data_IF_048160943971
#
_entry.id   IF_048160943971
#
_cell.length_a   1.000
_cell.length_b   1.000
_cell.length_c   1.000
_cell.angle_alpha   90.00
_cell.angle_beta   90.00
_cell.angle_gamma   90.00
#
_symmetry.space_group_name_H-M   'P 1'
#
loop_
_entity.id
_entity.type
_entity.pdbx_description
1 polymer ?
#
# COMPACT_ATOMS: atom_id res chain seq x y z
N UNK A 1 -12.53 22.08 9.15
CA UNK A 1 -12.24 20.36 9.81
C UNK A 1 -11.26 21.17 11.03
N UNK A 2 -10.38 21.87 10.67
CA UNK A 2 -8.84 22.51 11.53
C UNK A 2 -9.48 22.24 12.97
N UNK A 3 -10.66 23.42 13.51
CA UNK A 3 -11.20 23.55 14.56
C UNK A 3 -11.52 22.31 15.27
N UNK A 4 -11.51 21.15 14.79
CA UNK A 4 -11.28 19.40 15.38
C UNK A 4 -10.20 19.06 15.75
N UNK A 5 -9.23 19.60 14.51
CA UNK A 5 -7.85 18.62 15.08
C UNK A 5 -7.51 19.72 15.89
N UNK A 6 -7.31 21.11 15.95
CA UNK A 6 -7.38 21.88 16.91
C UNK A 6 -7.71 21.37 18.52
N UNK A 7 -9.02 20.67 19.04
CA UNK A 7 -9.16 20.35 19.80
C UNK A 7 -8.59 19.31 19.86
N UNK A 8 -8.46 18.36 19.23
CA UNK A 8 -8.06 17.06 19.86
C UNK A 8 -6.48 17.09 19.98
N UNK A 9 -5.85 17.81 19.30
CA UNK A 9 -4.22 18.02 19.37
C UNK A 9 -3.65 17.54 20.71
N UNK A 10 -4.10 18.04 22.15
CA UNK A 10 -3.80 17.84 23.31
C UNK A 10 -4.06 17.01 23.71
N UNK A 11 -5.04 15.59 23.43
CA UNK A 11 -5.25 14.18 24.20
C UNK A 11 -4.30 13.52 22.83
N UNK A 12 -4.40 13.64 21.65
CA UNK A 12 -3.58 13.03 20.95
C UNK A 12 -1.92 13.06 20.12
N UNK A 13 -1.83 14.20 20.29
CA UNK A 13 -0.58 14.76 19.97
C UNK A 13 -0.24 14.85 17.88
N UNK A 14 0.26 15.28 18.19
CA UNK A 14 0.96 15.40 16.41
C UNK A 14 0.27 14.26 15.78
N UNK A 15 0.61 14.25 14.46
CA UNK A 15 0.50 12.76 14.15
C UNK A 15 1.89 12.53 13.98
N UNK A 16 2.17 11.26 14.09
CA UNK A 16 3.44 10.91 14.23
C UNK A 16 4.33 10.36 12.73
N UNK A 17 5.62 11.69 12.77
CA UNK A 17 5.71 11.83 11.23
C UNK A 17 6.60 10.10 10.63
N UNK A 18 6.87 9.36 12.09
CA UNK A 18 7.33 8.29 12.18
C UNK A 18 8.82 8.73 11.46
N UNK A 19 10.14 7.88 11.85
CA UNK A 19 10.92 7.67 11.14
C UNK A 19 11.02 7.21 9.89
N UNK A 20 10.70 7.91 8.70
CA UNK A 20 11.08 8.34 7.36
C UNK A 20 12.37 6.94 6.62
N UNK A 21 12.79 6.59 7.67
CA UNK A 21 14.59 6.14 7.25
C UNK A 21 14.50 4.58 7.88
N UNK A 22 13.08 4.28 8.61
CA UNK A 22 12.96 2.78 9.16
C UNK A 22 12.45 2.07 7.73
N UNK A 23 13.22 1.28 7.43
CA UNK A 23 12.67 0.40 6.07
C UNK A 23 11.23 -0.29 6.56
N UNK A 24 10.23 -0.31 5.77
CA UNK A 24 9.33 -0.82 5.91
C UNK A 24 8.88 -2.01 5.71
N UNK A 25 9.93 -2.87 6.11
CA UNK A 25 10.32 -4.37 6.18
C UNK A 25 11.62 -4.29 7.20
N UNK A 26 11.29 -4.88 8.20
CA UNK A 26 12.17 -5.43 8.89
C UNK A 26 13.09 -6.45 8.12
N UNK A 27 14.62 -6.49 8.26
CA UNK A 27 15.30 -7.35 7.62
C UNK A 27 15.27 -8.87 8.45
N UNK A 28 14.52 -9.01 9.57
CA UNK A 28 14.00 -10.54 9.76
C UNK A 28 12.81 -10.62 9.70
N UNK A 29 12.07 -9.54 9.20
CA UNK A 29 10.72 -10.10 9.36
C UNK A 29 10.16 -9.40 7.38
N UNK A 30 10.19 -10.39 6.40
CA UNK A 30 10.03 -9.76 5.27
C UNK A 30 8.23 -9.63 5.27
N UNK A 31 8.00 -8.50 4.39
CA UNK A 31 6.73 -8.14 4.76
C UNK A 31 5.96 -9.12 3.61
N UNK A 32 4.64 -9.82 3.95
CA UNK A 32 3.97 -10.44 3.27
C UNK A 32 3.67 -10.19 1.47
N UNK A 33 4.05 -11.26 0.30
CA UNK A 33 3.76 -10.55 -0.67
C UNK A 33 1.84 -10.35 -1.14
N UNK A 34 2.12 -8.79 -1.73
CA UNK A 34 0.57 -8.58 -1.59
C UNK A 34 -0.25 -9.51 -2.75
N UNK A 35 -1.41 -10.11 -2.11
CA UNK A 35 -2.08 -10.98 -3.45
C UNK A 35 -3.26 -9.75 -4.07
N UNK A 36 -3.44 -10.05 -5.37
CA UNK A 36 -4.76 -9.36 -5.98
C UNK A 36 -6.23 -9.78 -5.76
N UNK A 37 -7.27 -8.63 -4.79
CA UNK A 37 -7.79 -8.75 -4.71
C UNK A 37 -9.09 -9.49 -5.10
N UNK A 38 -8.72 -9.40 -6.84
CA UNK A 38 -9.78 -9.69 -7.54
C UNK A 38 -9.82 -11.61 -7.85
N UNK A 39 -8.28 -11.36 -8.47
CA UNK A 39 -7.96 -13.12 -8.91
C UNK A 39 -7.30 -14.11 -7.72
N UNK A 40 -6.94 -13.37 -6.58
CA UNK A 40 -5.82 -14.78 -5.82
C UNK A 40 -4.45 -14.43 -5.86
N UNK A 41 -4.01 -14.10 -7.56
CA UNK A 41 -2.70 -14.25 -7.60
C UNK A 41 -1.48 -13.69 -6.84
N UNK A 42 -0.19 -14.07 -6.36
CA UNK A 42 0.60 -12.80 -6.20
C UNK A 42 0.78 -11.70 -7.41
N UNK A 43 0.32 -10.45 -6.79
CA UNK A 43 0.49 -8.84 -7.46
C UNK A 43 1.84 -9.00 -8.10
N UNK A 44 3.04 -9.42 -8.04
CA UNK A 44 4.05 -9.53 -8.81
C UNK A 44 4.31 -10.03 -10.41
N UNK A 45 2.95 -11.26 -10.27
CA UNK A 45 3.11 -12.29 -11.52
C UNK A 45 1.92 -10.88 -12.33
N UNK A 46 1.12 -10.21 -12.41
CA UNK A 46 0.54 -8.94 -13.06
C UNK A 46 0.94 -8.36 -13.56
N UNK A 47 0.78 -8.25 -15.39
CA UNK A 47 1.06 -7.19 -15.91
C UNK A 47 0.41 -5.28 -16.13
N UNK A 48 1.17 -4.70 -15.85
CA UNK A 48 0.81 -3.51 -15.25
C UNK A 48 1.02 -2.50 -16.59
N UNK A 49 0.24 -2.68 -17.50
CA UNK A 49 0.36 -2.02 -18.86
C UNK A 49 -0.19 0.05 -18.85
N UNK A 50 1.21 0.59 -18.99
CA UNK A 50 0.89 2.22 -18.77
C UNK A 50 1.49 2.66 -20.21
N UNK A 51 0.63 1.91 -21.42
CA UNK A 51 0.91 2.36 -22.75
C UNK A 51 -0.13 3.26 -23.01
N UNK A 52 -1.50 2.94 -22.18
CA UNK A 52 -2.67 3.72 -22.98
C UNK A 52 -2.75 5.42 -22.02
N UNK A 53 -3.93 6.04 -22.07
CA UNK A 53 -4.02 7.44 -21.07
C UNK A 53 -4.42 6.76 -19.75
N UNK A 54 -4.48 6.00 -19.61
CA UNK A 54 -5.03 4.83 -18.19
C UNK A 54 -4.33 3.35 -18.12
N UNK A 55 -3.38 3.80 -16.90
CA UNK A 55 -2.76 2.29 -16.39
C UNK A 55 -4.01 1.49 -16.24
N UNK A 56 -3.75 0.40 -17.05
CA UNK A 56 -4.52 -1.34 -16.83
C UNK A 56 -3.63 -2.23 -16.11
N UNK A 57 -4.36 -2.77 -15.45
CA UNK A 57 -3.38 -3.94 -14.52
C UNK A 57 -4.50 -5.70 -15.38
N UNK A 58 -3.65 -5.99 -15.81
CA UNK A 58 -3.98 -7.88 -16.28
C UNK A 58 -3.55 -8.19 -15.09
N UNK A 59 -4.74 -9.79 -15.10
CA UNK A 59 -4.50 -10.71 -13.85
C UNK A 59 -3.57 -12.23 -14.91
N UNK A 60 -2.53 -12.64 -14.56
CA UNK A 60 -2.64 -13.72 -14.86
C UNK A 60 -3.37 -14.55 -15.91
N UNK A 61 -3.10 -15.44 -16.51
CA UNK A 61 -4.21 -16.50 -16.64
C UNK A 61 -4.06 -17.55 -15.66
N UNK A 62 -5.55 -16.91 -15.07
CA UNK A 62 -5.69 -18.22 -14.01
C UNK A 62 -5.59 -19.56 -14.53
N UNK A 63 -4.24 -20.27 -13.54
CA UNK A 63 -4.10 -21.84 -13.86
C UNK A 63 -5.67 -22.27 -13.36
N UNK A 64 -6.21 -23.28 -14.33
CA UNK A 64 -7.26 -23.46 -14.03
C UNK A 64 -7.39 -24.83 -13.09
#
# INVERSE_FOLDING_TARGET
MDRLNAKLLPYIGPPPLGPYDEPVVDADHPAPVPTCPLCGEPMPDHVIDRSGPRTQLHCPSRAA
#
